data_IF_437779973366
#
_entry.id   IF_437779973366
#
_cell.length_a   1.000
_cell.length_b   1.000
_cell.length_c   1.000
_cell.angle_alpha   90.00
_cell.angle_beta   90.00
_cell.angle_gamma   90.00
#
_symmetry.space_group_name_H-M   'P 1'
#
loop_
_entity.id
_entity.type
_entity.pdbx_description
1 polymer ?
#
# COMPACT_ATOMS: atom_id res chain seq x y z
N UNK A 1 14.39 -16.79 -1.75
CA UNK A 1 15.43 -17.55 -1.60
C UNK A 1 15.87 -17.91 -2.52
N UNK A 2 15.31 -18.46 -3.57
CA UNK A 2 16.33 -18.86 -5.27
C UNK A 2 16.46 -17.52 -5.90
N UNK A 3 16.15 -16.42 -5.58
CA UNK A 3 16.43 -15.17 -5.84
C UNK A 3 17.46 -14.68 -5.58
N UNK A 4 17.84 -14.61 -4.36
CA UNK A 4 19.07 -14.05 -3.84
C UNK A 4 20.39 -14.69 -4.37
N UNK A 5 20.21 -16.16 -4.23
CA UNK A 5 20.98 -17.13 -4.51
C UNK A 5 21.05 -16.85 -6.36
N UNK A 6 20.45 -16.58 -7.43
CA UNK A 6 20.77 -16.81 -8.60
C UNK A 6 20.83 -15.57 -9.02
N UNK A 7 20.65 -14.35 -8.38
CA UNK A 7 20.30 -12.62 -8.53
C UNK A 7 21.22 -12.13 -7.26
N UNK A 8 22.44 -11.80 -7.05
CA UNK A 8 22.74 -11.05 -5.50
C UNK A 8 22.90 -9.57 -5.56
N UNK A 9 22.60 -9.48 -6.96
CA UNK A 9 22.14 -7.69 -7.55
C UNK A 9 20.72 -6.92 -7.40
N UNK A 10 19.91 -8.35 -7.15
CA UNK A 10 18.38 -7.85 -7.01
C UNK A 10 18.34 -6.79 -5.86
N UNK A 11 17.46 -5.24 -6.39
CA UNK A 11 17.45 -4.92 -5.74
C UNK A 11 15.39 -4.94 -5.54
N UNK A 12 14.82 -4.26 -4.30
CA UNK A 12 13.29 -4.37 -3.95
C UNK A 12 12.62 -3.14 -3.68
N UNK A 13 11.82 -2.85 -4.76
CA UNK A 13 10.85 -1.08 -4.27
C UNK A 13 9.74 -1.99 -4.05
N UNK A 14 9.32 -1.11 -2.64
CA UNK A 14 8.15 -1.28 -1.92
C UNK A 14 7.72 0.13 -2.08
N UNK A 15 6.73 0.49 -2.55
CA UNK A 15 5.31 1.39 -2.51
C UNK A 15 4.33 0.96 -1.82
N UNK A 16 3.88 1.59 -0.78
CA UNK A 16 2.80 1.77 -0.21
C UNK A 16 2.02 2.66 0.06
N UNK A 17 0.59 2.83 0.59
CA UNK A 17 -0.02 3.84 0.35
C UNK A 17 -0.98 3.75 1.51
N UNK A 18 -1.57 4.55 2.24
CA UNK A 18 -2.78 4.68 3.23
C UNK A 18 -3.88 3.96 2.56
N UNK A 19 -3.99 2.99 3.88
CA UNK A 19 -4.77 1.70 3.64
C UNK A 19 -6.09 1.78 3.01
N UNK A 20 -7.01 3.02 3.64
CA UNK A 20 -8.17 3.21 3.37
C UNK A 20 -8.20 3.50 1.40
N UNK A 21 -7.77 4.23 1.14
CA UNK A 21 -7.17 4.30 -0.22
C UNK A 21 -6.35 3.61 -1.00
N UNK A 22 -5.65 2.54 -0.30
CA UNK A 22 -5.06 1.39 -0.88
C UNK A 22 -6.71 0.52 -1.30
N UNK A 23 -7.46 0.45 -0.55
CA UNK A 23 -8.69 -0.57 -0.34
C UNK A 23 -9.63 0.13 -1.78
N UNK A 24 -9.95 1.46 -1.51
CA UNK A 24 -10.33 1.73 -2.69
C UNK A 24 -10.21 1.60 -3.92
N UNK A 25 -8.46 1.66 -4.01
CA UNK A 25 -8.06 1.73 -5.29
C UNK A 25 -8.03 0.14 -6.40
N UNK A 26 -7.76 -0.26 -5.41
CA UNK A 26 -7.68 -1.93 -5.85
C UNK A 26 -8.68 -2.67 -5.71
N UNK A 27 -10.02 -2.51 -5.03
CA UNK A 27 -11.26 -2.65 -5.48
C UNK A 27 -11.80 -2.13 -6.66
N UNK A 28 -11.61 -0.59 -7.13
CA UNK A 28 -12.66 -0.24 -7.98
C UNK A 28 -11.72 -1.00 -9.69
N UNK A 29 -10.08 -1.16 -9.24
CA UNK A 29 -9.31 -1.39 -10.36
C UNK A 29 -9.97 -3.23 -10.74
N UNK A 30 -10.19 -3.87 -9.80
CA UNK A 30 -10.96 -5.28 -9.84
C UNK A 30 -12.40 -4.74 -10.62
N UNK A 31 -12.90 -3.80 -9.95
CA UNK A 31 -14.47 -3.53 -11.18
C UNK A 31 -14.02 -3.31 -12.49
N UNK A 32 -13.33 -2.57 -12.89
CA UNK A 32 -12.77 -1.86 -13.87
C UNK A 32 -12.17 -3.21 -14.86
N UNK A 33 -11.70 -4.10 -14.29
CA UNK A 33 -11.28 -5.39 -14.93
C UNK A 33 -12.40 -6.27 -14.65
N UNK A 34 -13.04 -6.20 -14.37
CA UNK A 34 -14.16 -6.99 -14.15
C UNK A 34 -15.20 -6.68 -15.68
N UNK A 35 -15.64 -5.51 -15.26
CA UNK A 35 -16.27 -4.79 -16.53
C UNK A 35 -15.78 -4.87 -17.85
N UNK A 36 -14.37 -4.50 -17.72
CA UNK A 36 -13.80 -4.48 -19.18
C UNK A 36 -13.51 -5.90 -19.78
N UNK A 37 -13.45 -6.84 -19.01
CA UNK A 37 -12.64 -8.03 -18.66
C UNK A 37 -13.51 -9.05 -20.42
N UNK A 38 -12.49 -9.62 -20.97
CA UNK A 38 -13.05 -11.43 -21.40
C UNK A 38 -14.09 -11.90 -21.31
N UNK A 39 -14.96 -12.47 -21.90
CA UNK A 39 -16.35 -13.45 -21.83
C UNK A 39 -15.92 -13.99 -20.87
N UNK A 40 -14.86 -14.65 -20.34
CA UNK A 40 -14.94 -15.22 -18.93
C UNK A 40 -15.27 -15.19 -17.40
N UNK A 41 -15.69 -13.45 -17.35
CA UNK A 41 -16.21 -12.73 -16.27
C UNK A 41 -18.07 -12.23 -16.28
N UNK A 42 -18.27 -12.63 -17.79
CA UNK A 42 -20.22 -12.41 -17.96
C UNK A 42 -20.77 -13.02 -17.33
N UNK A 43 -21.47 -12.78 -16.47
CA UNK A 43 -22.43 -12.75 -15.57
C UNK A 43 -21.80 -12.98 -14.09
N UNK A 44 -21.11 -12.93 -13.66
CA UNK A 44 -20.94 -13.01 -12.14
C UNK A 44 -20.86 -11.65 -11.48
N UNK A 45 -21.49 -11.26 -10.56
CA UNK A 45 -21.74 -10.27 -9.95
C UNK A 45 -20.51 -9.52 -9.02
N UNK A 46 -20.75 -8.34 -9.04
CA UNK A 46 -19.45 -7.73 -8.19
C UNK A 46 -20.09 -7.55 -7.02
N UNK A 47 -19.11 -8.17 -5.80
CA UNK A 47 -19.57 -8.53 -4.29
C UNK A 47 -19.67 -7.32 -3.70
N UNK A 48 -20.02 -6.94 -2.95
CA UNK A 48 -20.22 -6.14 -1.46
C UNK A 48 -19.12 -5.85 -0.70
N UNK A 49 -18.35 -4.90 -0.60
CA UNK A 49 -16.88 -4.97 0.14
C UNK A 49 -16.82 -5.35 1.30
N UNK A 50 -18.25 -5.32 2.12
CA UNK A 50 -18.46 -5.83 3.23
C UNK A 50 -18.12 -7.68 3.75
N UNK A 51 -18.36 -8.18 2.22
CA UNK A 51 -18.25 -9.78 2.22
C UNK A 51 -16.79 -9.85 2.16
N UNK A 52 -15.77 -8.55 1.77
CA UNK A 52 -14.67 -9.19 1.46
C UNK A 52 -13.55 -9.50 2.62
N UNK A 53 -14.09 -10.18 3.69
CA UNK A 53 -13.45 -10.47 5.17
C UNK A 53 -11.91 -10.69 5.26
N UNK A 54 -11.72 -11.63 4.36
CA UNK A 54 -10.15 -12.21 3.91
C UNK A 54 -9.81 -13.11 2.94
N UNK A 55 -8.57 -13.64 2.96
CA UNK A 55 -8.02 -14.39 1.58
C UNK A 55 -8.52 -15.85 1.28
N UNK A 56 -9.93 -16.72 1.44
CA UNK A 56 -10.66 -17.41 1.54
C UNK A 56 -12.05 -16.22 0.92
N UNK A 57 -12.72 -15.62 1.31
CA UNK A 57 -13.25 -14.95 1.34
C UNK A 57 -13.11 -13.49 0.48
N UNK A 58 -12.26 -13.45 -0.62
CA UNK A 58 -11.72 -12.61 -1.10
C UNK A 58 -12.73 -12.40 -2.60
N UNK A 59 -12.16 -11.26 -3.30
CA UNK A 59 -12.84 -11.46 -4.77
C UNK A 59 -11.71 -11.04 -5.48
N UNK A 60 -11.15 -12.12 -6.20
CA UNK A 60 -9.74 -11.37 -7.73
C UNK A 60 -8.67 -11.02 -6.50
N UNK A 61 -8.58 -11.69 -5.01
CA UNK A 61 -7.50 -11.20 -4.47
C UNK A 61 -7.77 -9.93 -3.31
N UNK A 62 -9.10 -9.31 -3.59
CA UNK A 62 -9.75 -8.35 -3.15
C UNK A 62 -10.34 -8.33 -1.90
N UNK A 63 -9.53 -8.13 -0.21
CA UNK A 63 -10.12 -8.51 1.20
C UNK A 63 -9.37 -7.50 1.84
N UNK A 64 -10.04 -7.09 3.18
CA UNK A 64 -9.88 -5.66 3.89
C UNK A 64 -8.37 -6.58 4.21
N UNK A 65 -7.96 -7.28 4.58
CA UNK A 65 -6.65 -7.75 5.39
C UNK A 65 -5.38 -7.69 4.75
N UNK A 66 -5.84 -7.16 3.09
CA UNK A 66 -4.20 -6.93 2.65
C UNK A 66 -3.97 -5.53 2.83
N UNK A 67 -5.16 -4.64 3.49
CA UNK A 67 -4.44 -3.50 4.24
C UNK A 67 -3.73 -3.47 5.51
N UNK A 68 -3.38 -4.70 6.01
CA UNK A 68 -2.44 -4.69 7.17
C UNK A 68 -0.92 -5.09 6.62
N UNK A 69 -0.35 -4.00 6.25
CA UNK A 69 0.81 -3.94 5.26
C UNK A 69 1.77 -4.18 6.19
N UNK A 70 1.86 -4.21 7.44
CA UNK A 70 2.76 -4.86 8.61
C UNK A 70 3.10 -6.09 8.35
N UNK A 71 1.94 -6.75 8.45
CA UNK A 71 1.96 -8.15 8.18
C UNK A 71 2.85 -8.92 7.31
N UNK A 72 2.65 -8.32 5.71
CA UNK A 72 2.89 -8.52 4.86
C UNK A 72 4.51 -8.45 4.40
N UNK A 73 5.28 -7.05 5.37
CA UNK A 73 6.36 -6.63 5.81
C UNK A 73 7.47 -7.28 6.57
N UNK A 74 6.18 -8.02 7.60
CA UNK A 74 7.33 -9.03 8.52
C UNK A 74 7.61 -10.00 7.68
N UNK A 75 7.01 -10.18 6.41
CA UNK A 75 7.46 -11.80 6.04
C UNK A 75 8.51 -11.80 5.85
N UNK A 76 9.35 -10.47 5.18
CA UNK A 76 10.81 -10.35 4.71
C UNK A 76 11.80 -10.42 5.82
N UNK A 77 11.80 -10.37 7.02
CA UNK A 77 12.46 -11.09 7.76
C UNK A 77 13.46 -9.83 7.94
N UNK A 78 13.36 -8.99 7.65
CA UNK A 78 13.91 -7.64 8.03
C UNK A 78 14.27 -7.04 9.32
N UNK A 79 13.75 -7.63 10.38
CA UNK A 79 13.69 -7.18 12.25
C UNK A 79 12.98 -8.64 12.39
N UNK A 80 13.76 -9.02 13.72
CA UNK A 80 13.02 -9.90 14.60
C UNK A 80 11.78 -9.92 14.94
N UNK A 81 10.99 -10.91 15.35
CA UNK A 81 9.56 -10.58 15.43
C UNK A 81 9.48 -11.37 16.69
N UNK A 82 8.65 -10.86 17.85
CA UNK A 82 8.52 -11.39 18.92
C UNK A 82 7.61 -12.42 18.77
N UNK A 83 7.14 -13.67 19.74
CA UNK A 83 6.53 -14.65 19.82
C UNK A 83 5.12 -14.07 19.16
N UNK A 84 4.57 -13.04 20.04
CA UNK A 84 3.20 -12.80 19.41
C UNK A 84 3.08 -12.63 17.97
N UNK A 85 4.08 -11.68 17.63
CA UNK A 85 4.07 -11.19 15.96
C UNK A 85 4.08 -12.37 15.37
N UNK A 86 4.84 -13.48 15.62
CA UNK A 86 4.97 -14.42 14.80
C UNK A 86 3.79 -15.61 14.48
N UNK A 87 3.43 -15.67 16.15
CA UNK A 87 1.99 -16.39 16.37
C UNK A 87 0.49 -15.73 15.08
N UNK A 88 0.58 -14.43 15.47
CA UNK A 88 -0.26 -13.14 14.60
C UNK A 88 0.20 -13.85 12.96
N UNK A 89 1.51 -13.66 12.44
CA UNK A 89 1.60 -14.09 11.21
C UNK A 89 1.03 -15.39 11.15
N UNK A 90 1.26 -16.77 11.75
CA UNK A 90 1.23 -17.83 11.63
C UNK A 90 -0.69 -18.25 11.38
N UNK A 91 -1.50 -17.48 12.05
CA UNK A 91 -3.03 -17.12 12.31
C UNK A 91 -3.37 -17.03 10.54
N UNK A 92 -2.58 -16.08 9.91
CA UNK A 92 -3.32 -15.50 8.43
C UNK A 92 -2.04 -16.81 7.95
N UNK A 93 -1.61 -17.67 8.10
CA UNK A 93 -1.38 -18.42 6.82
C UNK A 93 0.19 -17.91 6.38
N UNK A 94 0.77 -16.67 7.12
CA UNK A 94 2.36 -15.98 6.63
C UNK A 94 3.32 -16.44 7.38
N UNK A 95 4.54 -16.50 6.68
CA UNK A 95 5.68 -16.68 7.44
C UNK A 95 6.61 -16.16 7.38
N UNK A 96 7.49 -16.05 7.96
CA UNK A 96 8.74 -14.72 8.01
C UNK A 96 9.89 -15.97 7.12
N UNK A 97 10.32 -15.03 5.84
CA UNK A 97 11.20 -15.69 5.48
C UNK A 97 12.72 -14.50 5.42
N UNK A 98 13.63 -15.08 6.11
CA UNK A 98 14.85 -13.74 5.87
C UNK A 98 15.09 -13.34 5.04
N UNK A 99 15.61 -12.14 4.93
CA UNK A 99 15.95 -11.66 3.47
C UNK A 99 17.27 -10.57 3.58
N UNK A 100 17.89 -10.56 2.65
CA UNK A 100 19.08 -9.34 2.74
C UNK A 100 19.07 -9.00 1.71
N UNK A 101 18.22 -8.83 0.93
CA UNK A 101 17.54 -7.81 0.05
C UNK A 101 17.76 -6.66 0.00
N UNK A 102 18.61 -5.28 -0.26
CA UNK A 102 18.01 -3.66 -0.12
C UNK A 102 16.72 -3.69 -0.69
N UNK A 103 16.29 -2.94 0.39
CA UNK A 103 14.91 -2.08 -0.13
C UNK A 103 14.61 -0.97 -0.01
N UNK A 104 14.22 -0.44 -1.01
CA UNK A 104 13.62 1.14 -1.22
C UNK A 104 12.88 1.19 -0.94
N UNK A 105 12.01 1.72 0.29
CA UNK A 105 10.19 1.70 0.74
C UNK A 105 10.42 2.79 0.79
N UNK A 106 8.94 3.51 0.30
CA UNK A 106 8.17 5.03 -0.08
C UNK A 106 7.03 4.81 0.30
N UNK A 107 6.48 5.35 0.80
CA UNK A 107 4.62 6.29 0.82
C UNK A 107 4.34 6.70 -0.88
N UNK A 108 3.48 6.12 -1.03
CA UNK A 108 3.28 6.44 -2.79
C UNK A 108 2.73 8.18 -3.07
N UNK A 109 2.01 8.76 -2.09
CA UNK A 109 2.02 10.25 -1.38
C UNK A 109 3.24 11.27 -1.59
N UNK A 110 4.29 10.45 -1.78
CA UNK A 110 5.63 11.63 -2.27
C UNK A 110 5.92 11.46 -3.75
N UNK A 111 5.20 10.18 -4.32
CA UNK A 111 5.40 10.50 -5.89
C UNK A 111 4.51 11.67 -6.08
N UNK A 112 3.47 12.31 -5.39
CA UNK A 112 2.39 12.78 -5.55
C UNK A 112 2.92 14.30 -4.76
N UNK A 113 3.86 14.46 -4.24
CA UNK A 113 4.54 15.81 -3.41
C UNK A 113 4.58 16.73 -4.38
N UNK A 114 4.19 18.09 -4.16
CA UNK A 114 3.84 19.51 -4.75
C UNK A 114 5.49 20.05 -4.73
N UNK A 115 6.15 19.72 -3.77
CA UNK A 115 7.33 20.11 -3.18
C UNK A 115 8.53 19.83 -3.81
N UNK A 116 8.54 20.49 -4.92
CA UNK A 116 9.69 20.45 -6.41
C UNK A 116 11.16 19.80 -5.44
N UNK A 117 11.33 20.55 -4.33
CA UNK A 117 12.56 20.22 -3.90
C UNK A 117 12.58 18.53 -3.19
N UNK A 118 11.14 18.17 -2.61
CA UNK A 118 10.90 16.87 -1.66
C UNK A 118 11.12 15.96 -3.03
N UNK A 119 10.09 16.16 -4.28
CA UNK A 119 9.98 15.55 -5.17
C UNK A 119 12.08 15.29 -5.80
N UNK A 120 12.34 15.98 -6.00
CA UNK A 120 14.12 15.98 -6.94
C UNK A 120 15.03 15.00 -5.38
N UNK A 121 15.07 15.41 -4.06
CA UNK A 121 15.73 14.54 -3.34
C UNK A 121 15.37 12.71 -3.26
N UNK A 122 13.92 13.04 -3.59
CA UNK A 122 13.05 10.64 -3.72
C UNK A 122 13.97 10.90 -5.13
N UNK A 123 13.65 11.42 -5.91
CA UNK A 123 14.29 11.20 -7.37
C UNK A 123 15.73 10.60 -7.38
N UNK A 124 16.16 11.63 -6.19
CA UNK A 124 17.70 11.58 -6.11
C UNK A 124 18.38 10.16 -5.53
N UNK A 125 17.46 9.93 -4.73
CA UNK A 125 17.70 8.60 -3.83
C UNK A 125 17.49 7.20 -4.45
N UNK A 126 16.06 7.51 -5.53
CA UNK A 126 15.81 6.33 -6.68
C UNK A 126 17.16 5.49 -7.21
N UNK A 127 17.55 7.02 -7.47
CA UNK A 127 18.76 7.10 -8.76
C UNK A 127 19.81 6.40 -8.06
N UNK A 128 20.24 6.74 -6.89
CA UNK A 128 21.38 6.28 -6.54
C UNK A 128 21.02 4.95 -5.70
N UNK A 129 19.54 4.47 -5.28
CA UNK A 129 19.24 3.05 -5.00
C UNK A 129 19.84 2.17 -6.02
N UNK A 130 19.07 2.35 -7.56
CA UNK A 130 19.21 1.84 -8.42
C UNK A 130 20.40 1.22 -9.23
N UNK A 131 21.20 3.00 -8.74
CA UNK A 131 22.98 2.92 -9.47
C UNK A 131 22.59 3.19 -11.19
N UNK A 132 21.97 4.16 -11.02
CA UNK A 132 21.33 4.52 -12.25
C UNK A 132 22.35 6.00 -12.54
N UNK A 133 23.05 6.05 -14.24
CA UNK A 133 23.69 7.13 -14.40
C UNK A 133 23.14 8.44 -14.88
N UNK A 134 21.93 7.83 -15.12
CA UNK A 134 20.95 9.43 -15.83
C UNK A 134 19.85 9.62 -14.59
N UNK A 135 19.57 11.16 -14.84
CA UNK A 135 18.81 11.28 -13.70
C UNK A 135 17.33 11.05 -14.47
N UNK A 136 16.46 10.46 -13.26
CA UNK A 136 15.44 9.83 -13.06
C UNK A 136 14.22 11.36 -13.15
N UNK A 137 13.89 11.07 -14.48
CA UNK A 137 12.64 12.43 -14.85
C UNK A 137 11.24 12.37 -14.00
N UNK A 138 11.14 13.88 -13.51
CA UNK A 138 9.60 13.96 -12.84
C UNK A 138 8.82 12.85 -13.12
N UNK A 139 7.84 12.33 -12.25
CA UNK A 139 6.96 11.43 -12.22
C UNK A 139 5.55 12.01 -12.90
N UNK A 140 5.20 11.65 -14.05
CA UNK A 140 3.98 12.43 -14.46
C UNK A 140 2.90 11.59 -13.19
N UNK A 141 2.33 13.03 -12.90
CA UNK A 141 0.69 13.17 -12.37
C UNK A 141 -0.24 12.82 -12.31
N UNK A 142 -0.22 11.71 -13.77
CA UNK A 142 -1.39 11.45 -14.77
C UNK A 142 -1.62 9.88 -14.17
N UNK A 143 -2.80 9.51 -13.64
CA UNK A 143 -3.55 8.23 -13.51
C UNK A 143 -4.41 7.69 -14.61
N UNK A 144 -3.39 7.65 -15.26
CA UNK A 144 -4.02 6.73 -16.60
C UNK A 144 -5.39 5.89 -16.84
N UNK A 145 -5.91 5.54 -15.14
CA UNK A 145 -6.81 5.23 -14.86
C UNK A 145 -8.01 5.96 -14.14
N UNK A 146 -7.90 7.21 -14.18
CA UNK A 146 -8.80 8.46 -13.82
C UNK A 146 -10.15 8.69 -15.26
N UNK A 147 -9.23 9.06 -16.59
CA UNK A 147 -10.09 8.83 -17.79
C UNK A 147 -10.75 7.50 -17.89
N UNK A 148 -11.19 6.92 -17.41
CA UNK A 148 -11.79 5.69 -17.74
C UNK A 148 -13.21 5.64 -17.56
N UNK A 149 -14.16 6.74 -17.33
CA UNK A 149 -15.82 6.49 -16.83
C UNK A 149 -15.52 5.39 -15.60
N UNK A 150 -16.88 5.96 -14.85
CA UNK A 150 -17.53 5.82 -13.56
C UNK A 150 -18.08 4.10 -14.46
N UNK A 151 -17.58 3.08 -13.25
CA UNK A 151 -17.98 1.84 -13.77
C UNK A 151 -19.51 1.53 -12.39
N UNK A 152 -20.45 0.79 -12.79
CA UNK A 152 -21.38 0.10 -11.69
C UNK A 152 -20.54 -0.66 -10.87
N UNK A 153 -20.85 -0.64 -9.66
CA UNK A 153 -20.01 -1.46 -8.47
C UNK A 153 -18.85 -1.02 -7.90
N UNK A 154 -18.49 0.03 -8.80
CA UNK A 154 -17.15 0.95 -8.03
C UNK A 154 -17.63 1.69 -6.74
N UNK A 155 -16.67 1.71 -6.03
CA UNK A 155 -17.26 2.13 -4.69
C UNK A 155 -16.50 3.38 -4.48
N UNK A 156 -17.06 4.77 -4.24
CA UNK A 156 -16.73 6.02 -2.61
C UNK A 156 -16.65 4.99 -1.61
N UNK A 157 -15.44 4.75 -1.30
CA UNK A 157 -15.12 4.48 0.43
C UNK A 157 -15.58 5.81 1.31
N UNK A 158 -15.67 7.06 1.07
CA UNK A 158 -16.22 7.88 1.91
C UNK A 158 -17.46 8.24 1.69
N UNK A 159 -18.22 7.32 1.29
CA UNK A 159 -19.56 7.36 1.44
C UNK A 159 -20.63 6.75 3.25
N UNK A 160 -21.51 7.32 3.45
CA UNK A 160 -21.57 6.76 4.68
C UNK A 160 -21.82 5.41 5.51
N UNK A 161 -22.24 4.69 4.04
CA UNK A 161 -22.28 3.27 4.25
C UNK A 161 -21.46 2.83 4.76
N UNK A 162 -20.01 3.02 4.22
CA UNK A 162 -18.58 2.66 4.24
C UNK A 162 -17.91 3.15 6.04
N UNK A 163 -18.66 3.35 6.67
CA UNK A 163 -17.94 4.02 7.66
C UNK A 163 -17.29 2.81 8.86
N UNK A 164 -18.30 1.92 8.68
CA UNK A 164 -17.57 0.99 9.52
C UNK A 164 -16.53 0.14 8.66
N UNK A 165 -16.35 -0.44 7.22
CA UNK A 165 -15.80 -0.94 6.76
C UNK A 165 -14.06 0.16 6.90
N UNK A 166 -14.33 1.59 6.82
CA UNK A 166 -12.94 2.26 7.15
C UNK A 166 -12.51 2.37 8.06
N UNK A 167 -13.42 2.10 9.46
CA UNK A 167 -12.86 2.38 10.85
C UNK A 167 -12.32 0.92 11.00
N UNK A 168 -12.75 -0.02 10.07
CA UNK A 168 -11.71 -1.33 10.21
C UNK A 168 -10.61 -1.46 9.88
N UNK A 169 -10.45 -1.05 8.48
CA UNK A 169 -9.60 -0.66 7.40
C UNK A 169 -8.63 0.44 8.49
N UNK A 170 -9.00 1.60 8.94
CA UNK A 170 -7.81 2.88 10.04
C UNK A 170 -7.27 2.13 10.58
N UNK A 171 -7.89 0.76 11.80
CA UNK A 171 -7.83 0.12 12.91
C UNK A 171 -6.20 -0.65 12.44
N UNK A 172 -6.30 -1.08 11.12
CA UNK A 172 -5.02 -1.55 10.18
C UNK A 172 -3.96 -1.30 9.78
N UNK A 173 -4.32 0.70 9.56
CA UNK A 173 -3.29 1.42 9.29
C UNK A 173 -2.33 1.84 10.81
N UNK A 174 -3.73 2.28 11.97
CA UNK A 174 -2.81 2.46 12.97
C UNK A 174 -1.63 1.47 13.77
N UNK A 175 -2.15 0.17 13.34
CA UNK A 175 -1.15 -1.13 13.58
C UNK A 175 -0.09 -1.16 13.07
N UNK A 176 0.11 -0.65 11.42
CA UNK A 176 0.65 -0.75 10.55
C UNK A 176 2.39 0.41 10.76
N UNK A 177 1.39 1.54 10.81
CA UNK A 177 2.21 2.96 11.03
C UNK A 177 3.75 2.63 12.53
N UNK A 178 2.68 2.84 12.79
CA UNK A 178 3.44 2.06 14.92
C UNK A 178 4.24 0.81 14.32
N UNK A 179 4.44 -0.05 13.80
CA UNK A 179 5.31 -0.99 13.29
C UNK A 179 6.05 -0.90 12.54
N UNK A 180 5.96 0.05 11.30
CA UNK A 180 6.80 0.38 10.07
C UNK A 180 7.77 0.91 10.77
N UNK A 181 6.93 2.10 11.70
CA UNK A 181 7.82 3.61 12.15
C UNK A 181 8.65 3.18 13.06
N UNK A 182 7.93 2.08 13.72
CA UNK A 182 9.18 1.55 15.04
C UNK A 182 10.10 0.60 15.24
N UNK A 183 10.08 -0.26 14.03
CA UNK A 183 10.68 -1.51 13.63
C UNK A 183 11.30 -1.51 12.07
N UNK A 184 10.01 -1.46 11.13
CA UNK A 184 11.03 -1.83 9.95
C UNK A 184 11.88 -1.12 9.15
N UNK A 185 11.61 0.50 9.39
CA UNK A 185 12.61 1.58 9.24
C UNK A 185 13.59 1.75 9.28
N UNK A 186 13.81 0.98 10.81
CA UNK A 186 15.53 0.78 11.26
C UNK A 186 16.20 -0.70 11.22
N UNK A 187 15.52 -1.24 10.17
CA UNK A 187 16.49 -2.30 9.82
C UNK A 187 17.79 -1.63 8.74
N UNK A 188 19.18 -2.31 8.82
CA UNK A 188 19.95 -1.73 7.69
C UNK A 188 19.99 -1.92 6.00
N UNK A 189 19.13 -3.00 6.11
CA UNK A 189 18.67 -3.23 4.45
C UNK A 189 17.40 -2.29 4.12
N UNK A 190 16.47 -1.60 4.84
CA UNK A 190 15.70 -0.85 4.23
C UNK A 190 16.44 0.70 3.98
N UNK A 191 16.00 1.28 3.14
CA UNK A 191 16.27 2.84 2.13
C UNK A 191 14.85 3.40 2.91
N UNK A 192 14.75 4.61 3.12
CA UNK A 192 13.36 5.10 2.65
C UNK A 192 14.01 6.35 1.68
N UNK A 193 12.66 6.47 0.69
CA UNK A 193 12.93 7.27 -0.33
C UNK A 193 12.81 8.24 0.16
N UNK A 194 13.67 9.74 -0.13
CA UNK A 194 12.88 10.99 -0.04
C UNK A 194 13.68 11.47 1.39
N UNK A 195 13.17 12.52 1.48
CA UNK A 195 13.12 12.90 2.19
C UNK A 195 12.37 12.00 3.93
N UNK A 196 12.57 11.76 4.71
CA UNK A 196 12.77 10.88 5.90
C UNK A 196 11.35 11.21 7.03
N UNK A 197 11.71 12.52 6.73
CA UNK A 197 10.62 13.04 8.45
C UNK A 197 9.07 13.61 7.11
N UNK A 198 8.77 13.98 6.31
CA UNK A 198 8.21 14.05 5.24
C UNK A 198 7.16 12.28 5.24
N UNK A 199 8.13 11.35 5.47
CA UNK A 199 7.69 9.97 4.99
C UNK A 199 7.18 9.54 6.13
N UNK A 200 7.57 9.50 7.73
CA UNK A 200 6.87 9.65 8.36
C UNK A 200 5.52 10.96 8.60
N UNK A 201 5.61 11.65 8.17
CA UNK A 201 4.64 12.57 8.21
C UNK A 201 2.98 11.76 7.60
N UNK A 202 3.57 11.36 6.30
CA UNK A 202 2.70 10.97 5.77
C UNK A 202 2.27 9.23 6.44
N UNK A 203 3.31 8.59 6.73
CA UNK A 203 2.47 6.90 7.62
C UNK A 203 2.19 7.44 9.00
N UNK A 204 2.39 8.69 9.51
CA UNK A 204 1.71 8.74 10.71
C UNK A 204 0.05 8.71 10.07
N UNK A 205 -0.61 9.31 9.15
CA UNK A 205 -2.03 9.50 8.60
C UNK A 205 -2.64 8.48 8.60
N UNK A 206 -1.88 7.39 8.82
CA UNK A 206 -2.80 6.24 8.48
C UNK A 206 -3.66 5.92 9.53
N UNK A 207 -3.37 6.34 10.73
CA UNK A 207 -4.44 6.42 11.18
C UNK A 207 -5.68 7.04 11.60
N UNK A 208 -5.66 7.99 10.52
CA UNK A 208 -6.90 9.04 10.29
C UNK A 208 -7.83 8.81 9.57
N UNK A 209 -9.23 8.72 9.37
CA UNK A 209 -9.87 8.76 8.45
C UNK A 209 -9.85 9.81 6.78
N UNK A 210 -9.07 9.22 5.77
CA UNK A 210 -8.69 10.24 4.88
C UNK A 210 -9.93 10.77 4.17
N UNK A 211 -11.33 10.18 4.82
CA UNK A 211 -12.42 11.05 4.42
C UNK A 211 -13.07 12.30 5.50
N UNK A 212 -12.20 12.11 6.23
CA UNK A 212 -12.64 13.65 7.34
C UNK A 212 -11.74 15.02 6.77
N UNK A 213 -12.16 16.14 6.74
CA UNK A 213 -11.09 17.03 6.75
C UNK A 213 -11.05 17.74 8.07
N UNK A 214 -9.67 18.46 8.18
CA UNK A 214 -9.63 19.31 9.47
C UNK A 214 -10.44 20.07 10.01
N UNK A 215 -11.55 20.23 9.39
CA UNK A 215 -12.58 21.02 9.88
C UNK A 215 -14.17 19.63 9.99
N UNK A 216 -13.86 18.82 9.87
CA UNK A 216 -14.76 17.99 10.00
C UNK A 216 -15.81 17.42 8.93
N UNK A 217 -15.65 18.46 7.75
CA UNK A 217 -16.44 17.95 6.62
C UNK A 217 -16.08 16.31 5.91
N UNK A 218 -16.40 15.72 4.86
CA UNK A 218 -16.57 14.62 4.57
C UNK A 218 -15.74 14.96 2.96
N UNK A 219 -14.15 14.37 2.83
CA UNK A 219 -13.56 14.66 1.81
C UNK A 219 -14.65 14.09 0.38
N UNK A 220 -15.06 14.03 -0.69
CA UNK A 220 -15.08 13.59 -1.66
C UNK A 220 -13.95 13.10 -2.47
N UNK A 221 -13.28 12.21 -2.80
CA UNK A 221 -12.55 11.79 -3.63
C UNK A 221 -13.26 11.20 -5.16
N UNK A 222 -13.34 11.97 -6.02
CA UNK A 222 -13.66 11.79 -7.42
C UNK A 222 -12.99 10.95 -8.13
#
# INVERSE_FOLDING_TARGET
FIYEIMNPGTKVIIGVRHPVLFFQSYYNYRVVSHVRGKKKYKGKSIPDPYSLKDRHRGWRGVHKNLAKFDKYLMQLGKVNLTDSENMELESLGLKQTHSKLPIFFYEIGQLEDEDELRSDVFREDMQHFLGLKEPIPPFAHRNAVANKGEFDGQINICEPKFDDLRKTIIGYGEEARHWIGGKFINSDDVFIGGDKAHFLTLLSSWGDDPCIHEDGQRRLFV
#
